data_IF_721825470471
#
_entry.id   IF_721825470471
#
_cell.length_a   1.000
_cell.length_b   1.000
_cell.length_c   1.000
_cell.angle_alpha   90.00
_cell.angle_beta   90.00
_cell.angle_gamma   90.00
#
_symmetry.space_group_name_H-M   'P 1'
#
loop_
_entity.id
_entity.type
_entity.pdbx_description
1 polymer ?
#
# COMPACT_ATOMS: atom_id res chain seq x y z
N UNK A 1 -6.91 -12.48 3.76
CA UNK A 1 -5.85 -12.53 3.18
C UNK A 1 -4.99 -12.64 3.44
N UNK A 2 -4.59 -12.48 4.76
CA UNK A 2 -3.17 -13.18 5.53
C UNK A 2 -4.03 -14.20 6.49
N UNK A 3 -3.11 -15.61 6.00
CA UNK A 3 -3.92 -16.54 7.10
C UNK A 3 -3.34 -16.50 8.54
N UNK A 4 -3.67 -17.06 9.27
CA UNK A 4 -4.02 -17.20 11.04
C UNK A 4 -2.81 -17.77 11.11
N UNK A 5 -1.49 -17.65 11.82
CA UNK A 5 -0.79 -18.28 12.57
C UNK A 5 0.58 -18.28 11.24
N UNK A 6 0.22 -17.46 10.18
CA UNK A 6 1.24 -17.53 9.09
C UNK A 6 2.50 -16.11 8.91
N UNK A 7 3.67 -16.39 9.06
CA UNK A 7 4.38 -14.76 8.33
C UNK A 7 4.58 -15.47 6.74
N UNK A 8 4.50 -13.91 5.75
CA UNK A 8 4.33 -13.99 4.54
C UNK A 8 4.98 -12.90 4.49
N UNK A 9 6.19 -13.22 3.36
CA UNK A 9 7.46 -11.91 2.74
C UNK A 9 6.43 -11.44 1.48
N UNK A 10 6.65 -10.23 1.28
CA UNK A 10 5.67 -9.56 0.37
C UNK A 10 6.84 -8.29 -0.27
N UNK A 11 7.06 -8.28 -2.01
CA UNK A 11 7.96 -7.63 -2.28
C UNK A 11 7.08 -6.36 -2.45
N UNK A 12 7.71 -5.07 -2.05
CA UNK A 12 7.02 -3.87 -2.48
C UNK A 12 7.76 -2.93 -3.36
N UNK A 13 7.47 -2.59 -4.46
CA UNK A 13 7.23 -1.78 -5.76
C UNK A 13 6.71 -0.32 -5.41
N UNK A 14 7.14 0.67 -5.16
CA UNK A 14 6.66 2.24 -5.24
C UNK A 14 7.21 3.08 -6.61
N UNK A 15 6.71 3.88 -6.94
CA UNK A 15 7.10 4.85 -7.88
C UNK A 15 6.30 6.11 -7.62
N UNK A 16 6.96 7.21 -7.65
CA UNK A 16 6.58 8.49 -7.85
C UNK A 16 7.25 9.67 -8.74
N UNK A 17 6.27 10.12 -9.28
CA UNK A 17 6.98 10.60 -10.94
C UNK A 17 6.27 12.24 -10.42
N UNK A 18 6.93 13.23 -11.06
CA UNK A 18 6.85 14.79 -11.03
C UNK A 18 7.23 15.03 -12.94
N UNK A 19 5.89 15.61 -14.00
CA UNK A 19 6.52 16.00 -14.99
C UNK A 19 5.83 17.12 -15.55
N UNK A 20 6.09 17.99 -16.47
CA UNK A 20 5.08 19.21 -17.08
C UNK A 20 4.96 18.19 -18.29
N UNK A 21 3.68 17.64 -18.31
CA UNK A 21 3.14 17.08 -19.62
C UNK A 21 2.46 17.44 -20.61
N UNK A 22 2.37 18.93 -20.64
CA UNK A 22 2.48 19.89 -21.75
C UNK A 22 3.54 20.10 -22.30
N UNK A 23 4.70 19.62 -21.96
CA UNK A 23 6.08 20.52 -23.01
C UNK A 23 6.75 19.39 -22.95
N UNK A 24 6.99 18.45 -22.27
CA UNK A 24 7.88 17.00 -22.59
C UNK A 24 7.31 15.96 -21.84
N UNK A 25 7.88 14.63 -22.35
CA UNK A 25 7.97 13.92 -21.55
C UNK A 25 8.85 12.74 -20.75
N UNK A 26 9.74 13.91 -20.36
CA UNK A 26 10.53 14.24 -19.08
C UNK A 26 10.26 14.10 -17.54
N UNK A 27 10.03 12.96 -17.44
CA UNK A 27 10.23 12.82 -15.80
C UNK A 27 10.95 12.54 -15.09
N UNK A 28 11.03 13.42 -13.76
CA UNK A 28 11.37 13.11 -12.30
C UNK A 28 10.88 12.88 -11.38
N UNK A 29 11.93 11.88 -10.42
CA UNK A 29 11.05 11.19 -9.61
C UNK A 29 11.86 10.07 -8.47
N UNK A 30 11.32 9.64 -8.20
CA UNK A 30 11.63 8.09 -7.38
C UNK A 30 11.38 6.82 -7.44
N UNK A 31 11.42 6.03 -7.81
CA UNK A 31 11.54 4.31 -7.78
C UNK A 31 11.91 3.87 -6.39
N UNK A 32 11.15 3.33 -5.61
CA UNK A 32 11.28 2.42 -4.33
C UNK A 32 11.08 1.03 -4.72
N UNK A 33 11.83 0.03 -3.44
CA UNK A 33 11.66 -0.84 -3.68
C UNK A 33 11.97 -1.86 -2.38
N UNK A 34 11.47 -2.84 -1.92
CA UNK A 34 11.73 -3.85 -0.50
C UNK A 34 10.80 -4.41 -0.03
N UNK A 35 10.95 -4.96 1.35
CA UNK A 35 10.18 -6.00 1.46
C UNK A 35 9.25 -5.68 2.79
N UNK A 36 8.26 -6.48 2.61
CA UNK A 36 7.15 -6.49 3.63
C UNK A 36 7.25 -7.54 4.52
N UNK A 37 7.66 -7.69 5.67
CA UNK A 37 6.97 -8.73 6.49
C UNK A 37 5.86 -8.81 7.58
N UNK A 38 5.13 -9.54 6.72
CA UNK A 38 3.70 -9.25 8.01
C UNK A 38 3.69 -11.30 8.45
N UNK A 39 3.23 -11.04 9.79
CA UNK A 39 3.34 -12.70 10.76
C UNK A 39 1.61 -11.92 11.27
N UNK A 40 0.58 -12.81 11.56
CA UNK A 40 -0.48 -12.76 11.89
C UNK A 40 -0.66 -13.90 12.75
N UNK A 41 -0.27 -13.40 14.18
CA UNK A 41 -0.58 -14.33 15.29
C UNK A 41 -1.91 -14.71 15.56
N UNK A 42 -2.80 -13.76 15.33
CA UNK A 42 -4.31 -13.84 15.85
C UNK A 42 -5.31 -12.83 14.83
N UNK A 43 -6.40 -13.03 15.11
CA UNK A 43 -7.69 -12.31 14.10
C UNK A 43 -7.58 -10.92 13.82
N UNK A 44 -7.10 -10.77 15.25
CA UNK A 44 -7.15 -8.78 15.26
C UNK A 44 -5.75 -8.17 15.39
N UNK A 45 -4.74 -8.78 15.08
CA UNK A 45 -3.27 -8.37 15.21
C UNK A 45 -2.19 -9.10 14.10
N UNK A 46 -1.63 -7.97 13.83
CA UNK A 46 -0.58 -8.45 12.89
C UNK A 46 0.68 -7.76 12.94
N UNK A 47 1.62 -8.64 13.23
CA UNK A 47 3.27 -8.10 13.20
C UNK A 47 4.13 -7.98 11.98
N UNK A 48 4.73 -6.67 11.75
CA UNK A 48 4.82 -6.38 10.28
C UNK A 48 6.14 -5.60 10.73
N UNK A 49 7.21 -5.65 9.91
CA UNK A 49 8.69 -5.23 9.36
C UNK A 49 8.88 -5.13 8.07
N UNK A 50 9.22 -3.45 8.36
CA UNK A 50 9.64 -3.36 6.31
C UNK A 50 11.45 -3.36 6.70
N UNK A 51 12.43 -4.15 5.67
CA UNK A 51 13.46 -4.16 5.37
C UNK A 51 13.92 -4.13 4.17
N UNK A 52 15.28 -4.32 3.69
CA UNK A 52 16.27 -3.94 2.12
C UNK A 52 15.52 -2.91 1.75
N UNK A 53 14.87 -1.72 2.10
CA UNK A 53 14.25 -0.54 1.79
C UNK A 53 15.33 -0.33 0.57
N UNK A 54 15.35 0.52 -0.30
CA UNK A 54 16.05 1.00 -1.39
C UNK A 54 15.45 1.86 -2.21
N UNK A 55 15.90 3.17 -2.36
CA UNK A 55 15.28 3.84 -3.48
C UNK A 55 16.47 4.39 -4.70
N UNK A 56 15.82 5.15 -5.57
CA UNK A 56 16.73 4.91 -6.81
C UNK A 56 15.43 6.20 -7.74
N UNK A 57 16.61 7.37 -8.07
CA UNK A 57 16.16 8.61 -8.42
C UNK A 57 16.14 8.24 -9.77
N UNK A 58 15.07 9.01 -10.61
CA UNK A 58 15.22 8.86 -12.06
C UNK A 58 14.99 10.09 -12.36
N UNK A 59 15.32 10.48 -13.90
CA UNK A 59 15.34 11.74 -14.10
C UNK A 59 15.39 11.51 -16.28
N UNK A 60 14.71 10.94 -16.55
CA UNK A 60 14.40 10.92 -17.72
C UNK A 60 13.53 11.06 -18.84
N UNK A 61 13.60 11.10 -20.04
CA UNK A 61 12.41 10.59 -20.81
C UNK A 61 11.49 9.47 -21.11
N UNK A 62 10.41 9.61 -20.54
CA UNK A 62 9.50 7.88 -20.83
C UNK A 62 8.58 8.66 -21.53
N UNK A 63 9.12 8.05 -22.90
CA UNK A 63 8.45 8.23 -24.38
C UNK A 63 6.69 7.79 -24.24
N UNK A 64 7.03 6.54 -23.26
CA UNK A 64 5.61 5.60 -23.37
C UNK A 64 4.76 6.16 -22.34
N UNK A 65 5.55 7.23 -21.37
CA UNK A 65 4.18 8.27 -20.31
C UNK A 65 4.94 7.53 -19.15
N UNK A 66 3.96 7.59 -18.08
CA UNK A 66 4.28 7.79 -16.45
C UNK A 66 4.47 6.04 -16.55
N UNK A 67 3.40 5.41 -17.05
CA UNK A 67 3.38 3.87 -16.68
C UNK A 67 4.44 2.85 -17.52
N UNK A 68 5.37 3.73 -18.39
CA UNK A 68 6.56 3.03 -18.95
C UNK A 68 7.13 1.82 -17.69
N UNK A 69 7.83 0.73 -18.02
CA UNK A 69 8.42 0.22 -17.34
C UNK A 69 9.94 0.49 -17.37
N UNK A 70 10.73 0.72 -16.24
CA UNK A 70 12.21 0.90 -16.14
C UNK A 70 13.07 -0.51 -15.69
N UNK A 71 13.63 -0.69 -16.36
CA UNK A 71 14.50 -1.44 -15.98
C UNK A 71 15.43 -2.09 -14.73
N UNK A 72 15.48 -1.89 -13.86
CA UNK A 72 16.27 -2.39 -12.38
C UNK A 72 17.54 -2.02 -12.57
N UNK A 73 18.24 -2.68 -13.40
CA UNK A 73 19.85 -2.72 -14.03
C UNK A 73 19.67 -1.37 -14.78
N UNK A 74 18.93 0.04 -15.38
CA UNK A 74 19.30 1.18 -15.41
C UNK A 74 19.30 1.92 -14.53
N UNK A 75 19.19 1.99 -13.06
CA UNK A 75 18.96 2.59 -11.77
C UNK A 75 19.79 2.24 -10.83
N UNK A 76 20.37 3.55 -10.20
CA UNK A 76 21.54 3.31 -9.10
C UNK A 76 20.72 3.13 -7.97
N UNK A 77 20.62 1.87 -7.37
CA UNK A 77 19.76 1.64 -5.74
C UNK A 77 20.55 2.40 -4.85
N UNK A 78 20.12 3.10 -4.10
CA UNK A 78 20.63 3.21 -2.73
C UNK A 78 20.10 2.85 -1.64
N UNK A 79 20.54 2.24 -0.60
CA UNK A 79 19.75 1.74 0.40
C UNK A 79 19.20 3.02 1.53
N UNK A 80 17.77 2.65 1.47
CA UNK A 80 17.19 3.69 2.32
C UNK A 80 17.62 3.30 3.76
N UNK A 81 17.95 4.17 4.86
CA UNK A 81 18.64 3.94 6.55
C UNK A 81 17.39 3.83 7.30
N UNK A 82 16.66 2.79 6.95
CA UNK A 82 15.20 2.45 7.78
C UNK A 82 15.67 1.97 9.12
N UNK A 83 14.92 2.60 10.42
CA UNK A 83 15.91 1.80 11.50
C UNK A 83 14.93 0.05 11.59
N UNK A 84 14.71 -0.39 10.73
CA UNK A 84 14.32 -2.10 10.23
C UNK A 84 13.47 -2.62 11.61
N UNK A 85 12.61 -1.52 12.67
CA UNK A 85 12.39 -2.04 13.70
C UNK A 85 10.89 -2.35 13.59
N UNK A 86 10.39 -3.96 14.07
CA UNK A 86 8.87 -4.27 13.74
C UNK A 86 7.93 -3.55 14.31
N UNK A 87 6.83 -3.41 13.27
CA UNK A 87 5.93 -2.57 14.23
C UNK A 87 4.51 -3.73 14.06
N UNK A 88 3.01 -3.08 14.85
CA UNK A 88 2.48 -3.84 15.12
C UNK A 88 0.60 -3.62 14.28
N UNK A 89 0.37 -4.20 13.95
CA UNK A 89 -0.92 -3.43 13.27
C UNK A 89 -2.59 -4.43 14.09
N UNK A 90 -3.44 -3.48 14.66
CA UNK A 90 -4.86 -3.79 15.05
C UNK A 90 -6.12 -3.56 13.81
N UNK A 91 -6.68 -4.51 13.75
CA UNK A 91 -7.85 -4.92 12.92
C UNK A 91 -9.01 -4.54 13.85
N UNK A 92 -9.38 -3.73 13.63
CA UNK A 92 -11.12 -4.04 13.76
C UNK A 92 -11.84 -5.08 13.62
N UNK A 93 -12.30 -5.62 14.70
CA UNK A 93 -12.88 -7.27 15.16
C UNK A 93 -13.71 -7.11 13.99
N UNK A 94 -14.56 -6.45 14.06
CA UNK A 94 -16.07 -6.16 13.08
C UNK A 94 -15.93 -6.09 11.15
N UNK A 95 -14.73 -4.98 11.64
CA UNK A 95 -15.25 -4.17 9.83
C UNK A 95 -13.02 -5.38 9.22
N UNK A 96 -12.88 -5.75 10.21
CA UNK A 96 -11.56 -6.05 9.55
C UNK A 96 -10.37 -5.01 9.39
N UNK A 97 -10.83 -3.69 9.05
CA UNK A 97 -10.13 -2.65 8.76
C UNK A 97 -8.50 -2.54 10.10
N UNK A 98 -7.63 -1.24 9.68
CA UNK A 98 -6.94 -1.33 10.70
C UNK A 98 -7.19 -0.08 11.68
N UNK A 99 -6.87 -0.48 12.87
CA UNK A 99 -7.64 0.57 13.65
C UNK A 99 -6.89 1.53 14.52
N UNK A 100 -5.53 1.01 14.23
CA UNK A 100 -4.34 1.68 14.93
C UNK A 100 -2.76 0.86 14.33
N UNK A 101 -1.64 1.59 14.22
CA UNK A 101 -0.46 0.97 14.13
C UNK A 101 0.15 1.42 15.19
N UNK A 102 1.27 0.38 15.76
CA UNK A 102 2.16 0.35 16.75
C UNK A 102 3.54 0.35 16.34
N UNK A 103 4.45 1.65 16.30
CA UNK A 103 6.00 1.66 16.52
C UNK A 103 6.43 2.12 17.81
N UNK A 104 8.06 1.76 17.91
CA UNK A 104 8.80 1.93 18.49
C UNK A 104 9.17 3.43 18.78
N UNK A 105 8.89 3.90 19.74
CA UNK A 105 9.25 5.79 20.10
C UNK A 105 10.56 5.61 19.04
N UNK A 106 11.70 5.14 18.86
CA UNK A 106 12.74 5.64 18.18
C UNK A 106 12.44 5.90 17.05
N UNK A 107 11.40 5.35 16.40
CA UNK A 107 11.24 5.34 14.70
C UNK A 107 10.75 6.46 14.16
N UNK A 108 11.65 7.00 13.74
CA UNK A 108 11.22 8.37 12.91
C UNK A 108 10.13 8.74 12.18
N UNK A 109 9.20 9.81 12.09
CA UNK A 109 8.21 10.24 11.75
C UNK A 109 8.24 9.72 10.23
N UNK A 110 9.05 10.05 9.39
CA UNK A 110 9.21 9.75 7.80
C UNK A 110 9.25 8.22 7.58
N UNK A 111 9.88 7.57 8.55
CA UNK A 111 9.21 5.97 8.46
C UNK A 111 8.08 5.38 8.83
N UNK A 112 7.78 6.30 10.23
CA UNK A 112 6.32 5.94 10.39
C UNK A 112 5.31 6.31 9.25
N UNK A 113 5.77 6.91 8.33
CA UNK A 113 4.46 7.62 7.23
C UNK A 113 4.93 6.42 6.17
N UNK A 114 6.38 6.29 5.95
CA UNK A 114 6.53 5.49 4.90
C UNK A 114 5.45 3.50 5.39
N UNK A 115 5.71 3.29 6.46
CA UNK A 115 5.31 2.29 7.08
C UNK A 115 3.32 2.45 6.47
N UNK A 116 2.96 3.70 6.94
CA UNK A 116 1.56 4.55 6.58
C UNK A 116 1.05 3.47 5.27
N UNK A 117 2.00 4.79 4.04
CA UNK A 117 2.14 4.47 2.57
C UNK A 117 2.13 3.08 2.51
N UNK A 118 2.94 2.38 2.55
CA UNK A 118 2.59 0.93 1.90
C UNK A 118 1.60 -0.06 2.75
N UNK A 119 1.01 -0.01 4.41
CA UNK A 119 0.14 -0.41 4.30
C UNK A 119 -1.47 0.33 4.12
N UNK A 120 -1.80 1.08 3.37
CA UNK A 120 -2.59 1.88 3.20
C UNK A 120 -3.18 1.11 1.82
N UNK A 121 -2.18 0.38 0.87
CA UNK A 121 -2.44 -0.65 -0.31
C UNK A 121 -2.92 -1.73 0.50
N UNK A 122 -2.93 -2.14 1.42
CA UNK A 122 -3.48 -3.44 2.37
C UNK A 122 -5.00 -3.09 2.83
N UNK A 123 -5.57 -2.01 2.83
CA UNK A 123 -6.87 -1.36 3.20
C UNK A 123 -8.02 -1.28 2.21
N UNK A 124 -8.40 -2.61 1.82
CA UNK A 124 -9.79 -2.74 0.87
C UNK A 124 -10.97 -2.70 2.25
N UNK A 125 -11.47 -1.56 2.40
CA UNK A 125 -13.15 -1.97 2.42
C UNK A 125 -13.79 -3.01 1.93
N UNK A 126 -14.26 -3.64 2.64
CA UNK A 126 -15.18 -5.00 2.06
C UNK A 126 -16.36 -4.28 2.76
N UNK A 127 -16.97 -3.62 1.79
CA UNK A 127 -18.78 -3.29 1.77
C UNK A 127 -19.79 -4.63 1.59
N UNK A 128 -19.07 -5.75 1.86
CA UNK A 128 -19.73 -6.98 2.06
C UNK A 128 -21.20 -6.84 2.71
N UNK A 129 -21.81 -5.61 3.07
CA UNK A 129 -23.57 -6.19 4.07
C UNK A 129 -23.79 -7.05 3.03
N UNK A 130 -23.99 -7.78 3.06
CA UNK A 130 -25.56 -8.99 2.86
C UNK A 130 -26.73 -8.19 2.99
N UNK A 131 -26.74 -7.84 1.25
CA UNK A 131 -28.17 -7.26 0.75
C UNK A 131 -28.92 -8.44 1.29
N UNK A 132 -30.09 -7.91 1.88
CA UNK A 132 -31.39 -8.81 1.40
C UNK A 132 -31.80 -8.61 0.28
N UNK A 133 -31.98 -9.89 -0.46
CA UNK A 133 -31.90 -10.02 -1.89
C UNK A 133 -33.25 -8.98 -2.67
N UNK A 134 -34.14 -8.41 -1.50
CA UNK A 134 -35.30 -8.01 -2.73
C UNK A 134 -35.55 -6.17 -1.78
N UNK A 135 -34.28 -5.60 -2.27
CA UNK A 135 -34.26 -4.06 -2.37
C UNK A 135 -34.44 -3.56 -3.28
N UNK A 136 -34.99 -2.78 -4.01
CA UNK A 136 -34.83 -2.05 -5.39
C UNK A 136 -34.53 -0.58 -5.30
N UNK A 137 -33.32 -0.61 -4.24
CA UNK A 137 -33.16 0.61 -3.93
C UNK A 137 -31.44 0.61 -3.48
N UNK A 138 -30.47 0.91 -4.38
CA UNK A 138 -28.98 0.73 -4.53
C UNK A 138 -28.44 2.04 -3.66
N UNK A 139 -28.45 1.67 -1.87
CA UNK A 139 -28.28 2.52 -0.92
C UNK A 139 -26.41 2.64 -1.48
N UNK A 140 -25.99 3.35 -2.06
CA UNK A 140 -24.16 3.74 -2.34
C UNK A 140 -24.25 4.11 -0.43
N UNK A 141 -23.09 3.40 0.12
CA UNK A 141 -22.70 3.48 1.90
C UNK A 141 -21.39 4.22 1.20
N UNK A 142 -20.82 5.03 2.48
CA UNK A 142 -20.02 5.47 2.36
C UNK A 142 -19.35 5.49 3.72
N UNK A 143 -17.88 5.16 3.78
CA UNK A 143 -16.98 5.09 4.52
C UNK A 143 -15.85 5.79 4.61
N UNK A 144 -15.04 6.27 5.33
CA UNK A 144 -13.96 7.13 5.12
C UNK A 144 -12.79 6.94 5.53
N UNK A 145 -11.70 5.84 5.84
CA UNK A 145 -10.49 4.57 5.86
C UNK A 145 -9.32 5.93 6.45
N UNK A 146 -8.72 5.33 7.09
CA UNK A 146 -7.59 6.19 7.94
C UNK A 146 -6.40 6.63 6.67
N UNK A 147 -6.78 7.10 5.79
CA UNK A 147 -5.19 7.71 4.57
C UNK A 147 -4.81 8.49 4.80
N UNK A 148 -2.91 8.50 4.88
CA UNK A 148 -2.25 9.29 4.70
C UNK A 148 -2.74 11.08 4.46
N UNK A 149 -3.29 10.97 2.91
CA UNK A 149 -4.08 11.71 2.29
C UNK A 149 -5.12 12.71 3.54
N UNK A 150 -5.23 12.34 4.09
CA UNK A 150 -6.81 12.91 5.24
C UNK A 150 -7.83 12.21 4.61
N UNK A 151 -9.06 12.86 4.86
CA UNK A 151 -10.72 11.85 4.24
C UNK A 151 -11.14 12.30 3.46
N UNK A 152 -10.22 11.30 2.21
CA UNK A 152 -10.52 10.86 0.87
C UNK A 152 -11.66 9.79 0.77
N UNK A 153 -12.45 10.01 -0.35
CA UNK A 153 -13.85 9.47 -0.72
C UNK A 153 -13.04 8.66 -1.73
N UNK A 154 -13.00 6.62 -1.33
CA UNK A 154 -12.56 5.90 -1.90
C UNK A 154 -13.75 4.87 -2.89
N UNK A 155 -13.47 4.94 -3.95
CA UNK A 155 -14.54 4.09 -4.71
C UNK A 155 -13.74 2.67 -5.03
N UNK A 156 -14.72 1.45 -5.20
CA UNK A 156 -14.20 0.37 -5.02
C UNK A 156 -15.15 -0.46 -6.41
N UNK A 157 -14.49 -0.71 -7.44
CA UNK A 157 -15.00 -1.67 -8.64
C UNK A 157 -14.36 -3.24 -8.32
N UNK A 158 -15.16 -4.30 -8.05
CA UNK A 158 -14.96 -5.15 -8.16
C UNK A 158 -15.18 -5.67 -9.43
N UNK A 159 -13.88 -6.46 -9.82
CA UNK A 159 -14.56 -7.12 -11.60
C UNK A 159 -14.41 -8.73 -10.99
N UNK A 160 -15.35 -9.82 -11.27
CA UNK A 160 -15.64 -11.21 -11.15
C UNK A 160 -14.26 -11.66 -11.92
N UNK A 161 -13.36 -11.91 -11.34
CA UNK A 161 -11.93 -12.71 -12.78
C UNK A 161 -12.50 -14.15 -12.69
N UNK A 162 -13.12 -14.44 -13.81
CA UNK A 162 -13.44 -15.66 -14.22
C UNK A 162 -11.85 -16.51 -14.52
N UNK A 163 -11.71 -17.42 -13.47
CA UNK A 163 -10.87 -18.08 -14.26
C UNK A 163 -11.09 -19.66 -14.92
N UNK A 164 -10.50 -19.50 -16.86
CA UNK A 164 -10.89 -20.81 -17.36
C UNK A 164 -10.38 -21.72 -16.76
N UNK A 165 -10.90 -22.78 -16.58
CA UNK A 165 -10.77 -24.30 -16.17
C UNK A 165 -9.79 -24.85 -16.49
#
# INVERSE_FOLDING_TARGET
WLPLHTAKPYSIEGRTLAAIHQVSNKYSGILLRGVLLLNRPDEILIHGKLFSMQFAKINRDLSGGWSEYIPSLSVTWINLPMSGQPFTIHLNHTTGEVSRLIVDEAVQLWEVNMIKGVLSQLQVANDYQQYPSNSKHKSMHRRIPIRDGGFNRTVYTVNEVSYIK
#
